data_IF_320361486888
#
_entry.id   IF_320361486888
#
_cell.length_a   1.000
_cell.length_b   1.000
_cell.length_c   1.000
_cell.angle_alpha   90.00
_cell.angle_beta   90.00
_cell.angle_gamma   90.00
#
_symmetry.space_group_name_H-M   'P 1'
#
loop_
_entity.id
_entity.type
_entity.pdbx_description
1 polymer ?
#
# COMPACT_ATOMS: atom_id res chain seq x y z
N UNK A 1 10.00 42.25 7.65
CA UNK A 1 9.92 40.62 7.71
C UNK A 1 10.83 40.10 6.68
N UNK A 2 11.49 40.70 5.40
CA UNK A 2 12.59 40.17 4.50
C UNK A 2 14.22 39.75 5.52
N UNK A 3 14.38 41.24 6.13
CA UNK A 3 16.05 40.99 6.52
C UNK A 3 15.86 40.03 7.33
N UNK A 4 15.20 39.40 8.50
CA UNK A 4 15.12 38.47 9.01
C UNK A 4 15.34 36.90 8.59
N UNK A 5 14.39 36.68 7.09
CA UNK A 5 14.35 35.62 6.54
C UNK A 5 15.31 35.30 5.63
N UNK A 6 16.53 36.56 4.99
CA UNK A 6 17.40 36.83 4.52
C UNK A 6 19.17 36.14 5.47
N UNK A 7 18.72 36.83 6.78
CA UNK A 7 19.73 36.33 7.57
C UNK A 7 19.37 34.86 8.16
N UNK A 8 18.28 34.22 8.21
CA UNK A 8 18.13 32.63 8.68
C UNK A 8 18.60 31.98 7.39
N UNK A 9 18.57 32.45 5.70
CA UNK A 9 18.86 31.78 4.72
C UNK A 9 20.25 31.75 4.52
N UNK A 10 20.96 32.91 4.91
CA UNK A 10 22.49 32.97 5.22
C UNK A 10 23.18 31.84 5.90
N UNK A 11 22.48 32.40 7.09
CA UNK A 11 22.81 31.10 8.64
C UNK A 11 23.32 29.41 8.23
N UNK A 12 21.53 29.23 7.58
CA UNK A 12 21.12 27.85 7.20
C UNK A 12 22.79 27.58 5.72
N UNK A 13 22.94 28.07 4.91
CA UNK A 13 23.51 27.80 3.98
C UNK A 13 25.20 28.28 4.37
N UNK A 14 25.36 28.91 5.63
CA UNK A 14 27.00 28.55 5.93
C UNK A 14 27.19 27.49 6.75
N UNK A 15 25.70 27.11 7.63
CA UNK A 15 25.80 25.96 8.65
C UNK A 15 25.90 24.30 7.54
N UNK A 16 25.38 24.36 6.25
CA UNK A 16 25.39 23.51 5.20
C UNK A 16 26.55 23.04 4.74
N UNK A 17 27.80 24.05 4.55
CA UNK A 17 28.66 24.33 3.91
C UNK A 17 29.45 23.65 4.74
N UNK A 18 29.55 24.37 6.25
CA UNK A 18 30.54 23.51 7.72
C UNK A 18 30.24 22.04 7.82
N UNK A 19 29.26 22.02 7.20
CA UNK A 19 28.99 20.31 7.18
C UNK A 19 29.36 19.04 6.46
N UNK A 20 28.64 19.83 5.59
CA UNK A 20 29.64 19.05 3.88
C UNK A 20 31.12 19.21 4.18
N UNK A 21 31.84 20.20 4.76
CA UNK A 21 33.26 20.16 4.92
C UNK A 21 33.67 19.26 5.89
N UNK A 22 32.91 19.20 7.08
CA UNK A 22 33.46 18.45 8.07
C UNK A 22 33.03 16.75 7.87
N UNK A 23 32.19 16.87 7.01
CA UNK A 23 31.92 14.99 6.32
C UNK A 23 33.01 14.85 5.41
N UNK A 24 33.84 15.74 4.78
CA UNK A 24 34.78 15.52 3.59
C UNK A 24 36.36 15.25 4.26
N UNK A 25 35.96 15.62 5.58
CA UNK A 25 37.32 15.47 6.55
C UNK A 25 37.07 14.02 7.07
N UNK A 26 36.04 13.25 6.79
CA UNK A 26 35.70 12.36 7.70
C UNK A 26 34.81 12.13 8.76
N UNK A 27 34.44 11.01 9.48
CA UNK A 27 32.76 10.54 10.18
C UNK A 27 33.38 11.29 11.97
N UNK A 28 34.49 11.50 12.45
CA UNK A 28 35.06 12.11 13.47
C UNK A 28 34.81 13.95 13.22
N UNK A 29 35.21 14.12 12.26
CA UNK A 29 35.32 15.56 12.61
C UNK A 29 33.61 16.14 12.04
N UNK A 30 32.65 15.09 11.30
CA UNK A 30 31.56 15.58 10.88
C UNK A 30 30.47 15.43 12.49
N UNK A 31 30.85 14.26 13.03
CA UNK A 31 30.27 14.67 14.35
C UNK A 31 30.28 15.43 15.43
N UNK A 32 31.72 15.65 15.44
CA UNK A 32 31.98 16.97 16.50
C UNK A 32 30.96 18.16 15.62
N UNK A 33 31.02 18.40 14.46
CA UNK A 33 30.24 19.95 13.80
C UNK A 33 28.43 19.30 13.78
N UNK A 34 28.45 18.22 13.85
CA UNK A 34 26.61 18.27 13.64
C UNK A 34 26.06 17.64 15.10
N UNK A 35 27.16 17.04 16.13
CA UNK A 35 26.63 16.13 17.27
C UNK A 35 26.30 14.85 17.21
N UNK A 36 27.09 14.06 18.24
CA UNK A 36 27.26 12.85 18.31
C UNK A 36 25.97 11.99 18.24
N UNK A 37 24.49 13.08 19.02
CA UNK A 37 23.26 12.01 19.06
C UNK A 37 22.45 11.94 17.97
N UNK A 38 22.45 13.05 16.89
CA UNK A 38 21.58 12.59 16.06
C UNK A 38 21.32 11.71 15.26
N UNK A 39 21.93 10.43 14.73
CA UNK A 39 21.71 9.74 14.87
C UNK A 39 20.84 8.56 15.78
N UNK A 40 21.45 9.04 17.02
CA UNK A 40 20.73 7.85 18.26
C UNK A 40 19.63 8.93 18.08
N UNK A 41 18.97 10.21 18.60
CA UNK A 41 17.94 10.75 18.16
C UNK A 41 16.71 10.96 17.18
N UNK A 42 17.23 10.39 16.04
CA UNK A 42 16.28 9.67 14.97
C UNK A 42 15.79 8.50 15.13
N UNK A 43 16.73 7.55 15.46
CA UNK A 43 16.13 6.17 16.19
C UNK A 43 15.46 6.16 17.10
N UNK A 44 15.99 6.94 17.96
CA UNK A 44 15.09 7.00 19.59
C UNK A 44 13.65 7.70 19.26
N UNK A 45 13.67 8.33 18.27
CA UNK A 45 12.32 8.87 17.97
C UNK A 45 11.35 7.91 16.85
N UNK A 46 12.00 6.87 16.18
CA UNK A 46 11.34 6.18 15.30
C UNK A 46 10.92 5.38 16.56
N UNK A 47 11.75 4.87 17.20
CA UNK A 47 11.49 3.86 18.24
C UNK A 47 10.05 4.23 19.14
N UNK A 48 9.99 5.68 19.72
CA UNK A 48 9.07 6.11 20.58
C UNK A 48 7.42 6.19 19.47
N UNK A 49 7.71 6.71 18.07
CA UNK A 49 6.45 6.73 17.49
C UNK A 49 5.94 5.47 16.75
N UNK A 50 6.62 4.24 16.92
CA UNK A 50 6.46 3.26 16.61
C UNK A 50 5.90 2.28 18.19
N UNK A 51 6.18 2.78 19.03
CA UNK A 51 5.64 2.30 20.37
C UNK A 51 4.50 2.90 20.39
N UNK A 52 4.30 4.17 19.66
CA UNK A 52 2.87 4.95 19.67
C UNK A 52 1.59 4.63 18.94
N UNK A 53 2.50 4.10 17.52
CA UNK A 53 1.50 3.32 16.66
C UNK A 53 0.51 2.07 17.01
N UNK A 54 1.72 1.01 17.78
CA UNK A 54 1.54 -0.31 18.43
C UNK A 54 0.79 -0.07 18.67
N UNK A 55 0.24 1.07 20.02
CA UNK A 55 -0.78 1.55 21.36
C UNK A 55 -1.79 1.61 20.54
N UNK A 56 -1.92 2.51 19.43
CA UNK A 56 -2.55 2.68 18.78
C UNK A 56 -3.68 1.88 17.68
N UNK A 57 -2.50 0.85 17.44
CA UNK A 57 -3.30 -0.11 16.39
C UNK A 57 -4.28 -1.30 17.61
N UNK A 58 -3.32 -1.62 18.35
CA UNK A 58 -3.92 -2.38 19.52
C UNK A 58 -5.15 -1.67 19.76
N UNK A 59 -5.56 -0.60 19.75
CA UNK A 59 -7.06 0.24 20.12
C UNK A 59 -7.76 -0.12 19.05
N UNK A 60 -8.20 -1.02 18.25
CA UNK A 60 -8.67 -0.68 16.96
C UNK A 60 -8.63 0.32 16.25
N UNK A 61 -7.73 1.66 16.55
CA UNK A 61 -7.78 2.99 15.66
C UNK A 61 -6.16 2.32 14.85
N UNK A 62 -6.87 2.22 13.46
CA UNK A 62 -6.17 1.97 12.23
C UNK A 62 -5.67 3.04 11.56
N UNK A 63 -6.46 4.12 12.10
CA UNK A 63 -5.80 5.13 10.54
C UNK A 63 -5.13 5.97 11.66
N UNK A 64 -5.02 6.26 12.70
CA UNK A 64 -3.88 6.84 13.33
C UNK A 64 -3.25 6.24 14.03
N UNK A 65 -2.91 4.87 13.89
CA UNK A 65 -2.30 3.60 13.77
C UNK A 65 -1.25 3.72 12.64
N UNK A 66 -2.07 3.17 11.66
CA UNK A 66 -0.92 3.41 10.25
C UNK A 66 -0.37 4.88 9.84
N UNK A 67 -1.25 5.93 10.51
CA UNK A 67 -0.11 7.12 10.00
C UNK A 67 0.98 7.37 11.15
N UNK A 68 0.79 6.65 11.99
CA UNK A 68 1.85 6.45 13.10
C UNK A 68 2.90 5.90 12.25
N UNK A 69 3.07 4.46 12.11
CA UNK A 69 3.78 3.56 11.23
C UNK A 69 4.51 4.39 10.10
N UNK A 70 3.61 5.21 8.90
CA UNK A 70 3.70 6.06 8.22
C UNK A 70 5.66 7.07 8.48
N UNK A 71 4.85 7.79 9.60
CA UNK A 71 6.01 8.68 10.82
C UNK A 71 7.02 8.15 10.83
N UNK A 72 6.77 6.86 11.46
CA UNK A 72 8.27 6.04 11.93
C UNK A 72 8.71 6.16 10.77
N UNK A 73 8.94 5.44 10.02
CA UNK A 73 9.48 4.84 8.46
C UNK A 73 9.96 6.20 7.81
N UNK A 74 9.05 7.19 7.56
CA UNK A 74 9.51 8.64 7.06
C UNK A 74 10.95 8.93 8.34
N UNK A 75 10.38 9.23 9.47
CA UNK A 75 11.61 9.94 10.61
C UNK A 75 13.04 8.84 10.38
N UNK A 76 12.68 7.60 10.20
CA UNK A 76 13.99 6.52 10.07
C UNK A 76 14.53 7.38 9.12
N UNK A 77 13.83 7.49 7.41
CA UNK A 77 14.54 7.28 6.20
C UNK A 77 15.26 8.68 6.42
N UNK A 78 14.67 9.77 7.53
CA UNK A 78 16.17 10.61 7.31
C UNK A 78 17.06 10.41 7.94
N UNK A 79 17.37 9.26 8.00
CA UNK A 79 18.76 8.58 9.26
C UNK A 79 19.80 9.08 8.37
N UNK A 80 19.87 8.19 6.64
CA UNK A 80 20.78 8.73 5.60
C UNK A 80 21.75 10.30 5.74
N UNK A 81 20.58 11.32 5.78
CA UNK A 81 21.02 12.69 5.88
C UNK A 81 21.52 13.64 7.33
N UNK A 82 21.52 12.15 8.13
CA UNK A 82 22.35 12.37 9.53
C UNK A 82 23.86 11.94 9.58
N UNK A 83 23.94 11.24 8.32
CA UNK A 83 25.47 10.04 8.31
C UNK A 83 26.54 11.38 7.02
N UNK A 84 27.85 11.24 7.48
CA UNK A 84 28.85 11.97 6.76
C UNK A 84 28.43 11.37 5.20
N UNK A 85 28.51 10.31 5.33
CA UNK A 85 28.11 9.72 3.62
C UNK A 85 27.13 10.14 2.89
N UNK A 86 26.05 10.36 3.45
CA UNK A 86 24.56 10.69 3.11
C UNK A 86 24.35 12.45 2.63
N UNK A 87 25.30 13.41 3.44
CA UNK A 87 25.24 14.26 3.62
C UNK A 87 26.55 15.08 2.13
N UNK A 88 27.71 14.58 2.07
CA UNK A 88 28.47 14.26 0.97
C UNK A 88 27.38 14.03 -0.14
N UNK A 89 26.52 12.70 -0.14
CA UNK A 89 25.93 11.69 -1.40
C UNK A 89 24.96 12.81 -1.81
N UNK A 90 23.84 13.93 -0.70
CA UNK A 90 23.15 14.81 -0.86
C UNK A 90 23.68 16.32 -1.87
N UNK A 91 24.51 16.63 -0.70
CA UNK A 91 25.04 17.97 -1.79
C UNK A 91 25.23 17.21 -3.28
N UNK A 92 26.21 16.02 -3.39
CA UNK A 92 26.67 16.29 -4.72
C UNK A 92 25.22 15.90 -6.14
N UNK A 93 24.51 15.16 -5.03
CA UNK A 93 23.09 14.68 -5.93
C UNK A 93 22.26 16.11 -6.21
N UNK A 94 22.15 17.12 -5.24
CA UNK A 94 21.63 18.26 -5.66
C UNK A 94 22.36 18.98 -6.54
N UNK A 95 23.63 18.73 -6.73
CA UNK A 95 24.57 19.69 -7.78
C UNK A 95 24.37 18.84 -8.92
N UNK A 96 24.11 17.91 -9.35
CA UNK A 96 23.98 17.18 -10.05
C UNK A 96 22.15 17.22 -11.02
N UNK A 97 21.85 16.75 -9.93
CA UNK A 97 20.03 17.69 -10.40
C UNK A 97 20.04 19.11 -10.88
N UNK A 98 20.46 20.06 -10.23
CA UNK A 98 20.52 21.66 -10.39
C UNK A 98 21.76 21.58 -12.53
N UNK A 99 22.51 20.70 -12.06
CA UNK A 99 23.62 20.77 -13.58
C UNK A 99 22.67 20.30 -14.78
N UNK A 100 21.85 19.25 -14.37
CA UNK A 100 20.49 18.58 -15.30
C UNK A 100 19.37 19.75 -15.55
N UNK A 101 19.07 20.52 -14.60
CA UNK A 101 17.83 21.24 -15.05
C UNK A 101 18.49 22.46 -15.30
N UNK A 102 19.47 22.70 -14.89
CA UNK A 102 20.16 24.41 -15.95
C UNK A 102 20.75 24.15 -16.85
N UNK A 103 21.25 22.81 -17.41
CA UNK A 103 21.36 22.82 -19.35
C UNK A 103 20.18 22.52 -19.71
N UNK A 104 18.92 22.23 -19.71
CA UNK A 104 18.11 21.94 -19.84
C UNK A 104 17.49 23.60 -20.49
N UNK A 105 17.76 24.50 -19.21
CA UNK A 105 17.24 25.68 -19.18
C UNK A 105 17.84 26.77 -20.11
N UNK A 106 18.77 26.54 -20.10
CA UNK A 106 20.30 27.16 -20.83
C UNK A 106 19.63 26.82 -22.39
N UNK A 107 19.48 25.25 -22.82
CA UNK A 107 19.40 25.18 -24.10
C UNK A 107 17.68 25.74 -24.63
N UNK A 108 16.92 25.59 -23.73
CA UNK A 108 15.69 26.24 -24.19
C UNK A 108 15.05 27.58 -24.39
N UNK A 109 15.98 28.11 -23.75
CA UNK A 109 15.86 29.66 -23.72
C UNK A 109 17.19 30.60 -24.10
N UNK A 110 18.04 29.83 -24.78
CA UNK A 110 19.67 30.44 -26.00
C UNK A 110 19.51 31.41 -26.22
N UNK A 111 18.24 31.59 -27.26
CA UNK A 111 17.62 32.54 -27.79
C UNK A 111 16.83 33.84 -27.52
N UNK A 112 16.59 33.84 -25.51
CA UNK A 112 15.72 34.55 -25.34
C UNK A 112 17.22 35.40 -24.16
N UNK A 113 18.15 34.86 -23.99
CA UNK A 113 19.14 35.48 -23.18
C UNK A 113 20.72 36.52 -24.23
N UNK A 114 21.30 36.97 -23.69
CA UNK A 114 22.66 37.72 -24.47
C UNK A 114 23.58 36.87 -24.16
N UNK A 115 24.53 36.52 -25.54
CA UNK A 115 25.32 35.41 -25.85
C UNK A 115 26.87 35.50 -24.43
N UNK A 116 26.52 36.82 -23.98
CA UNK A 116 27.39 36.76 -22.89
C UNK A 116 27.63 35.94 -21.40
N UNK A 117 25.46 36.30 -21.30
CA UNK A 117 25.42 35.25 -20.28
C UNK A 117 24.84 34.28 -19.84
N UNK A 118 24.96 33.54 -21.69
CA UNK A 118 24.68 32.03 -21.64
C UNK A 118 26.14 31.41 -21.80
N UNK A 119 27.39 32.40 -22.41
CA UNK A 119 28.36 31.66 -22.28
C UNK A 119 28.65 31.60 -20.47
N UNK A 120 28.59 32.55 -19.16
CA UNK A 120 28.33 32.46 -17.76
C UNK A 120 27.78 31.59 -17.10
N UNK A 121 26.54 30.93 -17.70
CA UNK A 121 25.75 29.86 -17.87
C UNK A 121 26.59 28.73 -18.05
N UNK A 122 26.82 28.74 -19.30
CA UNK A 122 27.73 27.56 -19.84
C UNK A 122 29.05 27.25 -18.80
N UNK A 123 30.11 28.30 -19.06
CA UNK A 123 31.41 27.94 -17.90
C UNK A 123 30.46 27.43 -16.16
N UNK A 124 29.40 27.74 -15.28
CA UNK A 124 28.89 27.50 -14.54
C UNK A 124 28.50 26.09 -14.52
N UNK A 125 27.68 25.71 -15.35
CA UNK A 125 27.43 24.25 -15.64
C UNK A 125 28.96 23.52 -15.66
N UNK A 126 29.61 24.18 -16.23
CA UNK A 126 31.29 23.53 -16.49
C UNK A 126 31.62 22.71 -14.89
N UNK A 127 31.69 24.10 -14.04
CA UNK A 127 32.41 24.22 -12.92
C UNK A 127 31.47 22.67 -11.92
N UNK A 128 30.49 22.49 -12.19
CA UNK A 128 29.94 21.50 -11.56
C UNK A 128 30.19 20.41 -12.08
N UNK A 129 30.33 20.38 -13.18
CA UNK A 129 30.89 18.93 -13.75
C UNK A 129 32.02 18.38 -13.26
N UNK A 130 32.96 19.51 -13.53
CA UNK A 130 34.48 19.93 -12.78
C UNK A 130 34.42 19.13 -11.17
N UNK A 131 34.14 19.92 -10.72
CA UNK A 131 33.29 19.61 -8.97
C UNK A 131 32.87 18.36 -8.71
N UNK A 132 32.01 17.60 -9.97
CA UNK A 132 31.27 16.26 -9.61
C UNK A 132 32.30 15.11 -10.31
N UNK A 133 34.05 15.63 -10.99
CA UNK A 133 34.54 14.49 -11.23
C UNK A 133 35.10 13.21 -9.65
N UNK A 134 35.34 14.56 -8.75
CA UNK A 134 36.33 14.42 -7.72
C UNK A 134 35.37 13.58 -6.67
N UNK A 135 35.71 12.96 -5.30
CA UNK A 135 35.10 12.86 -4.53
C UNK A 135 34.33 13.32 -3.31
N UNK A 136 34.99 14.31 -3.47
CA UNK A 136 34.59 15.28 -2.30
C UNK A 136 33.17 16.20 -2.34
N UNK A 137 32.03 16.66 -1.19
CA UNK A 137 31.07 17.21 -1.24
C UNK A 137 31.09 18.49 -1.03
N UNK A 138 32.33 19.03 -0.78
CA UNK A 138 32.10 20.66 -0.79
C UNK A 138 32.43 21.42 -1.77
N UNK A 139 33.22 20.77 -2.72
CA UNK A 139 33.19 21.60 -4.00
C UNK A 139 32.15 21.22 -4.70
N UNK A 140 31.32 20.26 -5.10
CA UNK A 140 29.86 19.94 -5.60
C UNK A 140 29.20 20.83 -4.50
N UNK A 141 29.37 21.11 -3.68
CA UNK A 141 28.07 22.25 -3.30
C UNK A 141 28.53 23.66 -3.13
N UNK A 142 29.86 24.25 -3.63
CA UNK A 142 30.12 25.40 -4.09
C UNK A 142 29.91 26.12 -5.44
N UNK A 143 29.61 24.28 -6.13
CA UNK A 143 29.69 24.86 -7.53
C UNK A 143 28.34 24.79 -7.44
N UNK A 144 27.19 24.15 -7.16
CA UNK A 144 25.99 23.96 -6.91
C UNK A 144 25.47 25.83 -6.35
N UNK A 145 26.07 26.04 -5.64
CA UNK A 145 25.50 27.65 -4.94
C UNK A 145 26.09 28.80 -6.28
N UNK A 146 26.98 28.24 -6.87
CA UNK A 146 27.45 29.20 -7.60
C UNK A 146 26.62 29.24 -9.12
N UNK A 147 26.51 28.04 -9.54
CA UNK A 147 25.38 27.63 -10.55
C UNK A 147 23.91 28.19 -10.60
N UNK A 148 23.51 27.88 -8.78
CA UNK A 148 21.95 28.73 -8.66
C UNK A 148 22.20 30.22 -8.97
N UNK A 149 23.19 30.71 -8.16
CA UNK A 149 23.50 32.03 -8.24
C UNK A 149 23.35 32.58 -9.71
N UNK A 150 23.76 32.43 -10.45
CA UNK A 150 24.56 32.78 -11.85
C UNK A 150 22.45 32.20 -12.83
N UNK A 151 21.58 31.05 -12.59
CA UNK A 151 20.57 31.13 -12.85
C UNK A 151 19.69 31.74 -12.47
N UNK A 152 19.74 32.10 -11.44
CA UNK A 152 18.87 33.16 -10.80
C UNK A 152 18.98 34.56 -11.28
N UNK A 153 20.56 34.79 -11.76
CA UNK A 153 20.75 36.32 -12.47
C UNK A 153 20.01 36.49 -14.19
N UNK A 154 20.30 35.03 -14.82
CA UNK A 154 20.12 35.11 -16.34
C UNK A 154 18.88 34.37 -16.69
N UNK A 155 18.37 33.81 -15.60
CA UNK A 155 17.39 32.76 -16.26
C UNK A 155 16.02 32.27 -14.93
N UNK A 156 16.43 33.50 -14.05
CA UNK A 156 14.86 33.41 -13.07
C UNK A 156 13.56 33.53 -13.60
N UNK A 157 13.53 33.75 -14.73
CA UNK A 157 12.00 34.10 -15.73
C UNK A 157 11.62 32.38 -16.14
N UNK A 158 12.48 31.43 -16.48
CA UNK A 158 12.56 30.50 -16.89
C UNK A 158 12.56 29.07 -15.75
N UNK A 159 12.80 30.10 -14.52
CA UNK A 159 12.56 28.78 -13.39
C UNK A 159 11.23 28.55 -12.97
N UNK A 160 11.15 27.59 -12.28
CA UNK A 160 9.94 27.15 -12.23
C UNK A 160 10.27 27.38 -10.58
N UNK A 161 8.48 28.28 -10.05
CA UNK A 161 8.76 28.33 -8.69
C UNK A 161 8.90 27.05 -7.88
N UNK A 162 9.30 27.08 -6.67
CA UNK A 162 9.70 25.79 -5.77
C UNK A 162 8.28 24.91 -5.68
N UNK A 163 7.27 26.34 -5.06
CA UNK A 163 5.20 25.77 -5.02
C UNK A 163 5.02 25.03 -6.23
N UNK A 164 5.56 25.21 -7.65
CA UNK A 164 4.83 24.96 -8.76
C UNK A 164 5.69 23.59 -8.78
N UNK A 165 6.99 23.33 -8.51
CA UNK A 165 7.72 21.93 -9.03
C UNK A 165 7.44 20.83 -7.44
N UNK A 166 7.08 21.10 -6.28
CA UNK A 166 6.62 20.50 -5.13
C UNK A 166 4.79 20.26 -5.65
N UNK A 167 3.83 21.19 -5.92
CA UNK A 167 2.42 20.80 -6.84
C UNK A 167 2.73 19.83 -7.66
N UNK A 168 3.46 19.99 -8.64
CA UNK A 168 3.30 19.11 -9.71
C UNK A 168 3.74 17.01 -9.40
N UNK A 169 4.94 17.28 -8.39
CA UNK A 169 5.69 16.30 -8.27
C UNK A 169 4.14 15.81 -7.15
N UNK A 170 4.17 15.76 -6.28
CA UNK A 170 2.87 15.74 -5.25
C UNK A 170 1.43 15.19 -6.05
N UNK A 171 1.02 16.29 -6.93
CA UNK A 171 -0.40 15.95 -7.23
C UNK A 171 0.29 14.75 -8.60
N UNK A 172 1.04 14.99 -9.29
CA UNK A 172 1.44 13.17 -9.97
C UNK A 172 1.40 12.32 -9.37
N UNK A 173 2.28 12.64 -8.31
CA UNK A 173 2.05 11.13 -7.48
C UNK A 173 0.73 10.62 -6.54
N UNK A 174 -0.18 11.83 -6.25
CA UNK A 174 -1.34 11.65 -5.88
C UNK A 174 -2.46 10.80 -7.19
N UNK A 175 -2.30 11.70 -8.25
CA UNK A 175 -2.76 11.41 -9.33
C UNK A 175 -2.17 9.68 -9.91
N UNK A 176 -1.31 9.40 -9.89
CA UNK A 176 -0.67 7.93 -10.43
C UNK A 176 -1.34 7.01 -8.86
N UNK A 177 -1.22 7.44 -7.70
CA UNK A 177 -1.93 6.78 -6.75
C UNK A 177 -3.19 6.30 -6.92
N UNK A 178 -4.87 7.77 -7.16
CA UNK A 178 -5.46 7.73 -7.02
C UNK A 178 -6.37 7.26 -8.86
N UNK A 179 -5.47 6.44 -9.88
CA UNK A 179 -5.79 6.04 -10.79
C UNK A 179 -5.23 4.41 -10.65
N UNK A 180 -4.47 4.49 -9.86
CA UNK A 180 -3.60 2.90 -9.59
C UNK A 180 -5.33 2.33 -8.70
N UNK A 181 -5.53 3.29 -7.46
CA UNK A 181 -6.75 2.91 -6.84
C UNK A 181 -8.06 2.40 -7.61
N UNK A 182 -8.49 3.14 -8.90
CA UNK A 182 -9.47 3.74 -9.24
C UNK A 182 -9.79 2.01 -10.29
N UNK A 183 -8.24 1.76 -10.54
CA UNK A 183 -8.50 0.39 -11.99
C UNK A 183 -7.30 -0.67 -11.51
N UNK A 184 -6.64 -0.32 -10.47
CA UNK A 184 -5.54 -1.75 -10.34
C UNK A 184 -5.83 -2.44 -9.01
N UNK A 185 -5.79 -1.78 -8.20
CA UNK A 185 -5.87 -2.66 -6.45
C UNK A 185 -6.52 -1.33 -6.22
N UNK A 186 -7.60 -1.99 -5.26
CA UNK A 186 -8.23 -1.43 -3.88
C UNK A 186 -7.49 -2.21 -2.54
N UNK A 187 -7.55 -1.33 -1.28
CA UNK A 187 -7.36 -2.26 -0.39
C UNK A 187 -8.71 -2.28 0.32
N UNK A 188 -8.78 -3.51 0.94
CA UNK A 188 -10.10 -3.47 2.00
C UNK A 188 -9.71 -3.59 2.99
N UNK A 189 -10.17 -3.39 4.44
CA UNK A 189 -10.48 -4.16 5.68
C UNK A 189 -11.71 -5.26 5.61
N UNK A 190 -10.70 -6.39 6.28
CA UNK A 190 -11.59 -7.82 6.90
C UNK A 190 -12.28 -7.57 8.37
N UNK A 191 -13.17 -7.05 8.32
CA UNK A 191 -14.06 -7.15 9.98
C UNK A 191 -14.54 -8.22 10.16
N UNK A 192 -14.94 -9.52 9.27
CA UNK A 192 -16.13 -10.61 9.80
C UNK A 192 -15.13 -11.74 9.71
N UNK A 193 -15.37 -12.86 10.10
CA UNK A 193 -14.65 -14.22 10.50
C UNK A 193 -15.36 -14.82 9.50
N UNK A 194 -16.26 -14.58 8.64
CA UNK A 194 -16.47 -15.26 7.31
C UNK A 194 -15.38 -16.41 6.42
N UNK A 195 -14.71 -15.73 6.29
CA UNK A 195 -13.12 -16.76 5.54
C UNK A 195 -11.90 -17.60 6.37
N UNK A 196 -12.12 -17.45 7.59
CA UNK A 196 -11.40 -18.23 8.50
C UNK A 196 -11.37 -19.61 8.15
N UNK A 197 -9.83 -20.06 7.76
CA UNK A 197 -8.81 -19.45 7.77
C UNK A 197 -8.08 -19.20 6.92
N UNK A 198 -8.51 -18.39 5.70
CA UNK A 198 -7.96 -18.27 4.43
C UNK A 198 -8.11 -16.56 5.30
N UNK A 199 -8.53 -15.99 5.55
CA UNK A 199 -8.77 -14.75 5.98
C UNK A 199 -9.04 -14.02 7.34
N UNK A 200 -8.60 -13.45 8.12
CA UNK A 200 -8.65 -13.40 9.41
C UNK A 200 -9.38 -11.95 9.83
N UNK A 201 -10.05 -11.74 10.77
CA UNK A 201 -10.60 -10.54 11.14
C UNK A 201 -9.58 -9.56 11.56
N UNK A 202 -9.19 -8.38 11.03
CA UNK A 202 -8.11 -7.06 10.75
C UNK A 202 -7.00 -7.49 10.15
N UNK A 203 -7.06 -8.54 9.26
CA UNK A 203 -6.19 -8.69 7.54
C UNK A 203 -7.19 -7.67 6.94
N UNK A 204 -5.72 -6.78 6.22
CA UNK A 204 -5.99 -5.92 5.27
C UNK A 204 -5.57 -6.57 4.17
N UNK A 205 -6.04 -6.47 2.77
CA UNK A 205 -6.10 -6.90 1.54
C UNK A 205 -5.86 -5.97 0.43
N UNK A 206 -5.42 -6.44 -0.48
CA UNK A 206 -5.65 -6.10 -1.85
C UNK A 206 -6.25 -6.77 -2.83
N UNK A 207 -7.14 -6.16 -3.34
CA UNK A 207 -7.78 -6.49 -4.10
C UNK A 207 -7.44 -5.95 -5.77
N UNK A 208 -7.42 -6.92 -6.57
CA UNK A 208 -7.19 -6.68 -8.12
C UNK A 208 -8.59 -6.89 -9.08
N UNK A 209 -8.84 -5.55 -9.23
CA UNK A 209 -10.06 -5.16 -10.33
C UNK A 209 -9.95 -5.47 -11.20
N UNK A 210 -8.97 -5.35 -12.11
CA UNK A 210 -8.52 -5.59 -13.60
C UNK A 210 -8.72 -7.92 -13.85
N UNK A 211 -8.72 -8.29 -12.74
CA UNK A 211 -8.69 -9.89 -12.76
C UNK A 211 -10.12 -9.87 -13.56
N UNK A 212 -11.17 -9.63 -13.18
CA UNK A 212 -12.88 -9.48 -14.08
C UNK A 212 -13.29 -8.60 -14.81
N UNK A 213 -12.47 -7.53 -15.04
CA UNK A 213 -12.58 -6.26 -16.04
C UNK A 213 -12.27 -4.66 -15.74
N UNK A 214 -12.18 -4.00 -16.64
CA UNK A 214 -11.78 -2.61 -16.03
C UNK A 214 -13.23 -1.79 -15.78
N UNK A 215 -13.45 -1.34 -14.89
CA UNK A 215 -14.73 -1.22 -13.62
C UNK A 215 -14.41 0.27 -14.39
N UNK A 216 -15.49 1.09 -15.17
CA UNK A 216 -15.79 2.22 -14.79
C UNK A 216 -16.22 2.98 -13.52
N UNK A 217 -15.38 3.65 -13.08
CA UNK A 217 -15.67 4.90 -11.99
C UNK A 217 -16.67 5.28 -12.11
N UNK A 218 -17.65 5.35 -10.89
CA UNK A 218 -19.04 6.31 -10.78
C UNK A 218 -19.95 5.91 -11.41
N UNK A 219 -19.71 4.65 -12.07
CA UNK A 219 -21.00 3.80 -12.58
C UNK A 219 -21.93 3.01 -11.99
N UNK A 220 -22.73 2.77 -11.99
CA UNK A 220 -24.00 2.03 -11.09
C UNK A 220 -23.40 0.46 -11.47
N UNK A 221 -23.26 -0.29 -10.61
CA UNK A 221 -22.45 -2.01 -10.76
C UNK A 221 -24.13 -2.68 -11.33
N UNK A 222 -25.19 -1.71 -11.06
CA UNK A 222 -26.25 -2.76 -11.71
C UNK A 222 -26.09 -2.76 -13.74
N UNK A 223 -25.66 -1.49 -13.74
CA UNK A 223 -25.80 -1.63 -15.22
C UNK A 223 -24.41 -2.03 -15.81
N UNK A 224 -24.09 -1.82 -17.29
CA UNK A 224 -22.68 -2.01 -18.05
C UNK A 224 -22.01 -0.45 -17.52
N UNK A 225 -20.79 -1.44 -16.79
CA UNK A 225 -19.83 -0.54 -15.87
C UNK A 225 -18.45 -1.07 -16.06
N UNK A 226 -18.13 -1.97 -16.58
CA UNK A 226 -17.04 -2.86 -17.24
C UNK A 226 -16.54 -2.53 -18.38
N UNK A 227 -15.94 -2.59 -19.10
CA UNK A 227 -15.54 -2.27 -20.48
C UNK A 227 -15.13 -3.40 -20.80
N UNK A 228 -14.91 -4.71 -20.24
CA UNK A 228 -14.91 -6.02 -20.81
C UNK A 228 -15.20 -6.31 -19.48
N UNK A 229 -15.96 -8.11 -19.44
CA UNK A 229 -16.02 -8.67 -18.52
C UNK A 229 -14.88 -9.87 -18.40
N UNK A 230 -14.80 -11.06 -17.85
CA UNK A 230 -14.29 -11.61 -17.25
C UNK A 230 -14.87 -12.49 -16.36
N UNK A 231 -15.37 -13.79 -16.47
CA UNK A 231 -15.86 -14.80 -15.76
C UNK A 231 -15.12 -15.07 -14.41
N UNK A 232 -15.39 -15.41 -13.53
CA UNK A 232 -14.49 -15.63 -11.89
C UNK A 232 -14.28 -17.04 -12.44
N UNK A 233 -13.22 -17.50 -11.81
CA UNK A 233 -12.96 -18.98 -12.14
C UNK A 233 -13.25 -19.95 -10.66
N UNK A 234 -13.43 -21.22 -10.65
CA UNK A 234 -13.90 -21.67 -9.48
C UNK A 234 -12.93 -21.33 -8.30
N UNK A 235 -12.98 -21.14 -7.12
CA UNK A 235 -11.90 -21.35 -6.05
C UNK A 235 -11.61 -19.79 -6.07
N UNK A 236 -11.84 -18.60 -6.89
CA UNK A 236 -11.56 -17.50 -6.40
C UNK A 236 -11.82 -16.92 -5.32
N UNK A 237 -11.04 -15.67 -4.33
CA UNK A 237 -12.34 -15.50 -3.37
C UNK A 237 -12.12 -13.82 -3.96
N UNK A 238 -13.66 -13.36 -3.78
CA UNK A 238 -13.39 -12.47 -4.55
C UNK A 238 -14.23 -11.51 -3.62
N UNK A 239 -14.34 -9.82 -3.64
CA UNK A 239 -14.45 -9.13 -3.26
C UNK A 239 -15.89 -8.73 -3.82
N UNK A 240 -17.16 -8.51 -3.74
CA UNK A 240 -18.67 -8.22 -4.19
C UNK A 240 -19.37 -7.01 -3.69
N UNK A 241 -20.70 -6.48 -4.41
CA UNK A 241 -21.56 -5.92 -3.52
C UNK A 241 -22.58 -7.08 -3.11
N UNK A 242 -23.34 -7.07 -2.46
CA UNK A 242 -24.31 -7.43 -1.95
C UNK A 242 -25.86 -7.05 -2.66
N UNK A 243 -26.61 -7.44 -3.50
CA UNK A 243 -27.59 -6.75 -3.86
C UNK A 243 -28.68 -6.46 -2.69
N UNK A 244 -28.80 -6.83 -1.54
CA UNK A 244 -29.52 -6.70 -0.06
C UNK A 244 -28.86 -5.70 0.66
N UNK A 245 -27.49 -5.56 0.59
CA UNK A 245 -27.03 -4.84 1.05
C UNK A 245 -25.61 -3.81 0.18
N UNK A 246 -26.51 -2.71 -0.14
CA UNK A 246 -25.46 -2.58 -1.40
C UNK A 246 -24.22 -1.74 -0.96
N UNK A 247 -24.51 -1.10 0.02
CA UNK A 247 -23.27 0.10 0.92
C UNK A 247 -21.83 -1.05 1.90
N UNK A 248 -22.27 -2.68 1.60
CA UNK A 248 -21.64 -3.16 2.46
C UNK A 248 -20.61 -4.14 1.60
N UNK A 249 -19.57 -4.22 1.29
CA UNK A 249 -18.64 -5.18 0.75
C UNK A 249 -18.61 -6.43 1.01
N UNK A 250 -18.77 -7.54 0.38
CA UNK A 250 -18.72 -9.14 1.20
C UNK A 250 -17.25 -9.57 0.41
N UNK A 251 -16.92 -10.47 0.94
CA UNK A 251 -15.35 -11.27 0.69
C UNK A 251 -16.04 -12.96 0.45
N UNK A 252 -16.09 -13.76 -0.17
CA UNK A 252 -16.38 -14.99 -0.50
C UNK A 252 -15.55 -15.92 -1.47
N UNK A 253 -15.67 -17.58 -1.35
CA UNK A 253 -15.26 -17.78 -2.28
C UNK A 253 -16.14 -18.30 -3.04
N UNK A 254 -15.76 -18.24 -4.48
CA UNK A 254 -16.78 -18.82 -5.38
C UNK A 254 -16.62 -20.62 -5.65
N UNK A 255 -17.89 -20.96 -5.68
CA UNK A 255 -18.23 -22.52 -5.17
C UNK A 255 -18.50 -22.98 -6.59
N UNK A 256 -19.68 -22.25 -7.11
CA UNK A 256 -20.33 -22.77 -8.41
C UNK A 256 -20.14 -21.14 -9.49
N UNK A 257 -20.19 -21.55 -10.14
CA UNK A 257 -20.52 -21.18 -12.10
C UNK A 257 -22.24 -21.17 -12.45
N UNK A 258 -22.23 -20.25 -14.00
CA UNK A 258 -23.50 -20.42 -14.07
C UNK A 258 -23.78 -21.78 -14.86
N UNK A 259 -25.03 -22.37 -14.60
CA UNK A 259 -25.34 -23.81 -14.96
C UNK A 259 -24.65 -24.82 -14.28
N UNK A 260 -23.79 -24.69 -12.74
CA UNK A 260 -23.94 -25.69 -12.00
C UNK A 260 -24.51 -26.59 -11.16
N UNK A 261 -24.45 -27.78 -11.08
CA UNK A 261 -25.25 -28.28 -9.58
C UNK A 261 -24.40 -28.43 -8.63
N UNK A 262 -24.45 -27.54 -7.68
CA UNK A 262 -24.03 -27.48 -6.26
C UNK A 262 -25.23 -27.98 -5.53
N UNK A 263 -24.35 -29.17 -4.78
CA UNK A 263 -24.88 -30.08 -3.87
C UNK A 263 -23.78 -30.03 -2.65
N UNK A 264 -24.81 -30.03 -1.69
CA UNK A 264 -24.57 -30.19 0.10
C UNK A 264 -24.72 -30.94 0.51
N UNK A 265 -23.77 -32.30 0.51
CA UNK A 265 -24.33 -33.97 1.34
C UNK A 265 -23.43 -34.04 2.62
N UNK A 266 -24.27 -33.75 4.01
CA UNK A 266 -23.15 -33.63 5.30
C UNK A 266 -21.96 -32.75 5.17
N UNK A 267 -22.36 -31.38 4.66
CA UNK A 267 -21.41 -30.55 4.97
C UNK A 267 -19.99 -31.15 3.88
N UNK A 268 -20.20 -31.74 2.70
CA UNK A 268 -19.65 -31.93 1.63
C UNK A 268 -19.71 -31.25 0.49
N UNK A 269 -19.28 -30.62 -0.24
CA UNK A 269 -19.50 -30.01 -1.57
C UNK A 269 -19.41 -30.76 -2.86
N UNK A 270 -20.57 -30.69 -3.47
CA UNK A 270 -20.67 -31.89 -4.88
C UNK A 270 -20.91 -30.64 -6.50
N UNK A 271 -20.00 -30.70 -7.00
CA UNK A 271 -20.51 -29.68 -7.87
C UNK A 271 -20.24 -31.01 -9.20
N UNK A 272 -22.01 -30.71 -10.11
CA UNK A 272 -22.06 -31.63 -10.72
C UNK A 272 -21.73 -32.74 -10.07
N UNK A 273 -22.50 -33.18 -9.40
CA UNK A 273 -22.35 -34.36 -8.61
C UNK A 273 -21.01 -35.35 -8.55
N UNK A 274 -20.02 -34.15 -8.80
CA UNK A 274 -18.54 -34.43 -8.56
C UNK A 274 -18.16 -34.40 -7.01
N UNK A 275 -17.90 -35.27 -6.13
CA UNK A 275 -17.46 -34.53 -4.56
C UNK A 275 -15.92 -33.68 -4.51
N UNK A 276 -16.05 -32.51 -3.89
CA UNK A 276 -15.29 -32.17 -3.91
C UNK A 276 -14.06 -32.62 -2.76
N UNK A 277 -13.38 -32.99 -2.70
CA UNK A 277 -12.43 -33.77 -1.91
C UNK A 277 -11.65 -32.86 -1.13
N UNK A 278 -11.91 -33.50 0.53
CA UNK A 278 -11.83 -32.45 1.51
C UNK A 278 -10.54 -33.89 2.55
N UNK A 279 -9.17 -33.23 3.08
CA UNK A 279 -8.12 -33.95 3.93
C UNK A 279 -8.44 -33.11 4.67
N UNK A 280 -8.78 -33.83 6.22
CA UNK A 280 -8.91 -33.20 7.42
C UNK A 280 -7.55 -33.14 7.98
N UNK A 281 -7.34 -31.61 8.91
CA UNK A 281 -5.76 -31.32 9.20
C UNK A 281 -6.24 -31.71 10.58
N UNK A 282 -7.05 -31.44 11.46
CA UNK A 282 -6.89 -30.93 12.60
C UNK A 282 -8.11 -30.26 13.43
N UNK A 283 -8.06 -29.59 14.75
CA UNK A 283 -9.08 -29.07 15.38
C UNK A 283 -8.32 -27.46 15.31
N UNK A 284 -8.99 -26.71 14.66
CA UNK A 284 -8.97 -25.30 14.81
C UNK A 284 -9.84 -24.63 15.97
N UNK A 285 -9.03 -23.48 16.92
CA UNK A 285 -9.54 -22.70 17.67
C UNK A 285 -9.40 -21.28 16.95
N UNK A 286 -10.54 -20.80 17.04
CA UNK A 286 -10.21 -19.33 17.00
C UNK A 286 -11.29 -18.68 17.69
N UNK A 287 -11.24 -17.43 17.79
CA UNK A 287 -11.90 -16.31 18.59
C UNK A 287 -13.44 -15.83 17.90
N UNK A 288 -14.59 -16.06 18.69
CA UNK A 288 -15.55 -15.07 17.75
C UNK A 288 -16.03 -14.31 18.44
N UNK A 289 -16.49 -13.08 18.30
CA UNK A 289 -17.16 -11.81 18.74
C UNK A 289 -18.96 -12.01 18.85
N UNK A 290 -19.32 -12.52 19.87
CA UNK A 290 -20.72 -12.89 20.25
C UNK A 290 -21.46 -11.63 20.54
N UNK A 291 -22.53 -11.47 19.22
CA UNK A 291 -23.36 -10.50 19.24
C UNK A 291 -24.24 -10.46 20.69
N UNK A 292 -24.53 -11.95 21.16
CA UNK A 292 -25.35 -12.10 22.40
C UNK A 292 -24.94 -11.34 23.83
N UNK A 293 -23.23 -12.03 23.91
CA UNK A 293 -22.89 -11.55 25.24
C UNK A 293 -22.26 -10.61 25.16
N UNK A 294 -21.68 -10.02 23.82
CA UNK A 294 -20.65 -8.74 23.74
C UNK A 294 -19.65 -9.14 23.98
N UNK A 295 -19.02 -10.50 23.65
CA UNK A 295 -17.58 -11.18 24.45
C UNK A 295 -17.30 -11.94 23.53
N UNK A 296 -15.26 -11.93 23.48
CA UNK A 296 -15.22 -13.14 22.66
C UNK A 296 -15.61 -14.39 23.09
N UNK A 297 -16.12 -15.29 22.37
CA UNK A 297 -16.12 -16.71 22.65
C UNK A 297 -14.84 -17.53 21.83
N UNK A 298 -14.47 -18.34 22.40
CA UNK A 298 -13.71 -19.48 21.53
C UNK A 298 -14.28 -20.78 21.20
N UNK A 299 -14.51 -20.34 19.69
CA UNK A 299 -15.01 -21.41 18.78
C UNK A 299 -14.25 -22.81 18.25
N UNK A 300 -14.53 -24.25 18.47
CA UNK A 300 -13.40 -25.25 18.37
C UNK A 300 -14.22 -25.75 16.76
N UNK A 301 -13.43 -25.62 15.81
CA UNK A 301 -14.11 -26.22 14.30
C UNK A 301 -12.87 -27.36 14.17
N UNK A 302 -13.59 -28.16 13.48
CA UNK A 302 -12.45 -29.03 12.40
C UNK A 302 -11.75 -28.24 11.16
N UNK A 303 -10.61 -28.13 10.75
CA UNK A 303 -10.00 -27.74 9.61
C UNK A 303 -10.19 -29.05 8.71
N UNK A 304 -10.23 -28.45 7.49
CA UNK A 304 -10.29 -29.21 6.44
C UNK A 304 -9.12 -29.19 5.25
N UNK A 305 -8.22 -29.03 4.23
CA UNK A 305 -8.15 -28.61 3.20
C UNK A 305 -8.86 -29.22 2.12
N UNK A 306 -9.88 -28.17 1.56
CA UNK A 306 -10.53 -29.08 0.55
C UNK A 306 -10.15 -28.17 -1.01
N UNK A 307 -10.39 -29.49 -1.87
CA UNK A 307 -9.73 -29.01 -3.28
C UNK A 307 -10.86 -29.02 -4.10
N UNK A 308 -11.21 -27.78 -4.45
CA UNK A 308 -11.56 -27.04 -5.70
C UNK A 308 -11.20 -27.65 -6.99
N UNK A 309 -11.83 -28.83 -7.56
CA UNK A 309 -10.98 -29.11 -9.17
C UNK A 309 -9.48 -28.47 -9.29
N UNK A 310 -8.81 -28.90 -8.16
CA UNK A 310 -7.05 -28.64 -8.47
C UNK A 310 -7.05 -27.70 -7.51
N UNK A 311 -7.99 -26.24 -6.65
CA UNK A 311 -7.21 -25.47 -5.87
C UNK A 311 -7.24 -26.10 -4.57
N UNK A 312 -6.59 -26.33 -3.86
CA UNK A 312 -6.72 -26.66 -2.24
C UNK A 312 -6.75 -25.42 -1.44
N UNK A 313 -7.81 -25.14 -0.56
CA UNK A 313 -7.83 -24.40 0.13
C UNK A 313 -8.48 -24.64 1.81
N UNK A 314 -7.91 -23.99 2.77
CA UNK A 314 -8.49 -24.41 4.17
C UNK A 314 -9.68 -24.05 4.19
N UNK A 315 -10.58 -24.90 4.93
CA UNK A 315 -11.91 -24.91 5.20
C UNK A 315 -12.24 -25.29 7.10
N UNK A 316 -13.01 -24.22 7.62
CA UNK A 316 -13.53 -24.77 8.64
C UNK A 316 -15.24 -25.46 9.38
N UNK A 317 -15.17 -26.23 9.66
CA UNK A 317 -16.16 -26.84 10.15
C UNK A 317 -16.69 -27.19 11.65
N UNK A 318 -17.56 -26.61 12.05
CA UNK A 318 -17.97 -27.02 13.68
C UNK A 318 -18.25 -28.56 13.75
N UNK A 319 -17.94 -29.36 14.84
CA UNK A 319 -18.23 -30.19 15.11
C UNK A 319 -19.24 -30.77 15.87
N UNK A 320 -20.20 -29.90 15.71
CA UNK A 320 -21.47 -30.00 16.19
C UNK A 320 -22.22 -30.47 15.40
N UNK A 321 -23.03 -31.79 15.37
CA UNK A 321 -23.74 -32.35 14.35
C UNK A 321 -25.32 -31.21 14.01
N UNK A 322 -25.78 -30.35 15.26
CA UNK A 322 -26.85 -29.24 14.90
C UNK A 322 -26.27 -27.88 13.24
N UNK A 323 -24.95 -28.11 13.19
CA UNK A 323 -24.38 -27.53 11.85
C UNK A 323 -24.28 -28.49 10.90
N UNK A 324 -25.02 -29.66 10.83
CA UNK A 324 -24.56 -30.47 9.54
C UNK A 324 -25.93 -30.14 8.57
N UNK A 325 -25.14 -29.75 7.22
CA UNK A 325 -26.57 -28.98 5.81
C UNK A 325 -26.38 -29.88 4.98
N UNK A 326 -27.41 -29.79 4.31
CA UNK A 326 -27.59 -31.07 2.96
C UNK A 326 -28.57 -30.28 2.20
N UNK A 327 -28.31 -29.60 0.99
CA UNK A 327 -29.22 -29.13 -0.11
C UNK A 327 -28.50 -29.10 -1.75
N UNK A 328 -29.81 -28.69 -2.76
CA UNK A 328 -29.23 -28.32 -3.95
C UNK A 328 -29.58 -27.30 -4.54
N UNK A 329 -28.63 -26.94 -5.51
CA UNK A 329 -28.82 -25.60 -5.94
C UNK A 329 -28.51 -25.81 -7.69
N UNK A 330 -28.73 -24.94 -8.18
CA UNK A 330 -28.64 -25.02 -9.63
C UNK A 330 -28.00 -23.24 -10.60
N UNK A 331 -27.62 -22.61 -10.48
CA UNK A 331 -26.80 -21.74 -10.28
C UNK A 331 -27.35 -21.17 -11.56
N UNK A 332 -28.01 -19.75 -11.64
CA UNK A 332 -28.74 -19.25 -12.64
C UNK A 332 -27.72 -19.05 -13.62
N UNK A 333 -28.08 -18.38 -14.86
CA UNK A 333 -27.48 -17.87 -15.98
C UNK A 333 -27.06 -16.00 -15.49
N UNK A 334 -25.41 -16.08 -15.75
CA UNK A 334 -24.81 -14.88 -15.50
C UNK A 334 -24.53 -14.41 -13.40
N UNK A 335 -25.20 -15.42 -12.79
CA UNK A 335 -24.92 -15.62 -11.28
C UNK A 335 -23.70 -16.31 -10.51
N UNK A 336 -22.96 -16.00 -9.74
CA UNK A 336 -22.16 -17.00 -9.03
C UNK A 336 -23.10 -17.40 -7.82
N UNK A 337 -22.82 -18.79 -7.65
CA UNK A 337 -22.71 -19.30 -5.79
C UNK A 337 -21.58 -19.21 -4.90
N UNK A 338 -21.62 -18.75 -4.09
CA UNK A 338 -20.37 -18.37 -3.48
C UNK A 338 -20.51 -18.66 -1.93
N UNK A 339 -19.42 -19.09 -0.92
CA UNK A 339 -19.43 -19.78 0.10
C UNK A 339 -18.34 -18.98 1.01
N UNK A 340 -18.10 -18.99 2.48
CA UNK A 340 -17.48 -19.02 3.28
C UNK A 340 -16.85 -20.36 3.58
N UNK A 341 -15.50 -19.56 3.63
CA UNK A 341 -13.96 -20.52 4.10
C UNK A 341 -14.99 -21.35 5.63
N UNK A 342 -15.05 -20.12 6.74
CA UNK A 342 -15.79 -20.62 7.66
C UNK A 342 -17.36 -21.22 7.53
N UNK A 343 -17.64 -22.40 7.11
CA UNK A 343 -18.39 -23.18 6.63
C UNK A 343 -19.87 -22.44 7.29
N UNK A 344 -19.49 -22.64 8.62
CA UNK A 344 -20.70 -22.58 9.43
C UNK A 344 -21.21 -21.22 10.21
N UNK A 345 -20.32 -20.33 10.23
CA UNK A 345 -20.26 -19.11 10.63
C UNK A 345 -20.33 -17.94 9.20
N UNK A 346 -21.14 -17.90 8.03
CA UNK A 346 -21.00 -17.74 6.75
C UNK A 346 -22.17 -17.81 6.72
N UNK A 347 -22.86 -16.39 6.33
CA UNK A 347 -23.98 -15.74 5.84
C UNK A 347 -23.80 -15.62 4.29
N UNK A 348 -23.61 -16.84 3.59
CA UNK A 348 -23.57 -16.85 2.03
C UNK A 348 -24.70 -17.51 1.25
N UNK A 349 -24.42 -18.17 0.27
CA UNK A 349 -25.29 -18.64 -1.11
C UNK A 349 -26.09 -19.59 -0.36
N UNK A 350 -25.85 -20.73 1.02
CA UNK A 350 -26.33 -21.33 1.20
C UNK A 350 -27.67 -21.18 2.13
N UNK A 351 -27.86 -19.97 2.45
CA UNK A 351 -28.40 -19.47 3.76
C UNK A 351 -30.15 -18.83 3.08
N UNK A 352 -30.82 -18.97 3.68
CA UNK A 352 -31.99 -18.23 3.26
C UNK A 352 -31.48 -16.76 4.54
N UNK A 353 -32.08 -15.78 2.97
CA UNK A 353 -31.80 -14.44 3.84
C UNK A 353 -30.11 -14.09 3.92
N UNK A 354 -29.18 -14.91 3.02
CA UNK A 354 -28.10 -14.60 3.18
C UNK A 354 -27.90 -13.92 1.79
N UNK A 355 -26.12 -14.01 1.07
CA UNK A 355 -26.07 -13.29 0.02
C UNK A 355 -26.90 -13.65 -1.55
N UNK A 356 -27.69 -14.77 -1.03
CA UNK A 356 -28.22 -15.59 -2.61
C UNK A 356 -27.02 -15.83 -3.38
N UNK A 357 -27.54 -15.42 -4.78
CA UNK A 357 -26.68 -15.85 -6.18
C UNK A 357 -26.12 -14.54 -6.70
N UNK A 358 -25.04 -13.87 -6.21
CA UNK A 358 -24.91 -12.76 -6.78
C UNK A 358 -24.31 -12.35 -8.33
N UNK A 359 -24.69 -11.68 -9.20
CA UNK A 359 -24.37 -11.54 -10.34
C UNK A 359 -22.93 -11.66 -10.35
N UNK A 360 -22.67 -11.79 -11.70
CA UNK A 360 -21.08 -11.35 -12.04
C UNK A 360 -20.82 -10.23 -12.09
N UNK A 361 -21.55 -9.22 -12.16
CA UNK A 361 -21.50 -7.97 -12.55
C UNK A 361 -21.17 -6.75 -11.17
N UNK A 362 -21.94 -7.55 -10.02
CA UNK A 362 -21.46 -7.24 -8.42
C UNK A 362 -20.18 -7.85 -8.32
N UNK A 363 -19.62 -8.33 -8.92
CA UNK A 363 -17.66 -8.92 -8.54
C UNK A 363 -16.91 -7.20 -8.79
N UNK A 364 -16.08 -6.69 -7.54
CA UNK A 364 -15.32 -5.97 -7.77
C UNK A 364 -13.76 -6.13 -8.23
N UNK A 365 -13.46 -7.35 -7.86
CA UNK A 365 -12.52 -7.98 -8.04
C UNK A 365 -11.61 -9.17 -7.03
N UNK A 366 -10.70 -9.51 -7.72
CA UNK A 366 -10.39 -10.83 -7.18
C UNK A 366 -9.06 -10.29 -5.89
N UNK A 367 -9.66 -11.05 -4.45
CA UNK A 367 -8.30 -10.98 -3.49
C UNK A 367 -7.55 -11.56 -3.89
N UNK A 368 -6.13 -10.88 -3.51
CA UNK A 368 -4.80 -11.05 -3.96
C UNK A 368 -3.68 -11.31 -3.15
N UNK A 369 -3.40 -10.23 -2.50
CA UNK A 369 -2.50 -10.42 -1.20
C UNK A 369 -2.69 -9.49 0.31
N UNK A 370 -2.52 -10.03 0.91
CA UNK A 370 -2.68 -9.31 2.64
C UNK A 370 -1.25 -8.49 2.66
N UNK A 371 -1.89 -7.34 2.43
CA UNK A 371 -0.56 -6.09 2.94
C UNK A 371 -0.51 -6.18 4.22
N UNK A 372 -1.19 -6.10 5.05
CA UNK A 372 -0.87 -5.90 6.38
C UNK A 372 -1.91 -6.72 7.30
N UNK A 373 -1.59 -7.12 8.55
CA UNK A 373 -2.61 -7.72 9.44
C UNK A 373 -2.32 -7.66 10.93
N UNK A 374 -3.79 -7.03 11.29
CA UNK A 374 -3.69 -6.80 13.22
C UNK A 374 -4.51 -7.51 14.02
N UNK A 375 -3.84 -8.05 14.65
CA UNK A 375 -4.66 -8.57 15.61
C UNK A 375 -4.22 -9.45 16.92
N UNK A 376 -4.53 -10.20 17.73
CA UNK A 376 -3.93 -10.99 19.26
C UNK A 376 -2.91 -9.96 19.56
N UNK A 377 -2.15 -10.72 20.96
CA UNK A 377 -1.45 -9.75 21.76
C UNK A 377 -0.32 -9.11 21.48
N UNK A 378 -0.15 -9.51 19.78
CA UNK A 378 1.30 -8.64 19.19
C UNK A 378 0.97 -7.47 18.51
N UNK A 379 -0.15 -7.24 18.34
CA UNK A 379 -0.68 -5.56 16.93
C UNK A 379 -0.91 -5.92 16.38
N UNK A 380 0.42 -6.38 15.80
CA UNK A 380 0.46 -6.80 13.71
C UNK A 380 1.13 -8.25 13.74
N UNK A 381 0.04 -9.11 12.82
CA UNK A 381 0.60 -10.25 12.53
C UNK A 381 1.63 -10.04 11.21
N UNK A 382 3.02 -10.07 11.13
CA UNK A 382 3.63 -10.26 10.48
C UNK A 382 3.80 -11.60 9.72
N UNK A 383 3.59 -12.50 10.09
CA UNK A 383 3.52 -14.43 9.31
C UNK A 383 2.33 -14.05 8.13
N UNK A 384 1.73 -13.45 8.37
CA UNK A 384 0.29 -12.83 7.72
C UNK A 384 0.99 -11.97 6.31
N UNK A 385 1.85 -10.96 6.55
CA UNK A 385 2.59 -10.02 5.71
C UNK A 385 2.87 -10.74 4.27
N UNK A 386 1.89 -10.09 2.93
CA UNK A 386 2.39 -10.62 1.63
C UNK A 386 2.17 -11.86 1.40
N UNK A 387 1.22 -12.84 2.30
CA UNK A 387 0.84 -13.96 1.83
C UNK A 387 0.06 -13.55 1.08
N UNK A 388 -0.64 -14.74 -0.19
CA UNK A 388 -1.18 -14.95 -1.49
C UNK A 388 -2.61 -15.24 -0.62
N UNK A 389 -3.83 -14.74 -1.22
CA UNK A 389 -5.07 -15.16 -0.72
C UNK A 389 -5.39 -16.30 -1.99
N UNK A 390 -5.25 -17.50 -1.53
CA UNK A 390 -5.47 -18.30 -2.90
C UNK A 390 -6.84 -19.35 -2.18
#
# INVERSE_FOLDING_TARGET
>A
MTAVAESKASAQARREQELVAAADKGARAFYAAAGYGKVGSIVAATVVIALVAQHLLRQQNFLLGSLAVFLAVFVLSTIGSATPWGVRKRARNEAKGLRRSGARLLKRNRGRIAPAAAAEVEAALKRVDDALAGKAGLPALQARLALDAVLDKHLAFARKSAAREYTESIGGAILVALLLRAFVFEPFHIPSGSMIPTLLVGDFIFVNKMAYGLRIPFTDPAKVHKLWERPPKRGDVVVFINPQHPDVDYVKRVIGLPGDRIEIRDNVVYVNGVEQKRREVGDYVYKEHSEYTDSDVEVVSREYIENLEGREHPIIVRKDPAFQRSGSFVVEEGRVFMMGDNRDNSADSRVEGGIGEPPFSYIKGRASIIWISFGGPHGIRFERLFRSVN
#
